data_IF_692005545015
#
_entry.id   IF_692005545015
#
_cell.length_a   1.000
_cell.length_b   1.000
_cell.length_c   1.000
_cell.angle_alpha   90.00
_cell.angle_beta   90.00
_cell.angle_gamma   90.00
#
_symmetry.space_group_name_H-M   'P 1'
#
loop_
_entity.id
_entity.type
_entity.pdbx_description
1 polymer ?
#
# COMPACT_ATOMS: atom_id res chain seq x y z
N UNK A 1 44.67 18.40 -67.08
CA UNK A 1 44.80 17.42 -66.33
C UNK A 1 44.13 17.69 -64.96
N UNK A 2 42.72 17.65 -65.28
CA UNK A 2 41.86 17.54 -63.55
C UNK A 2 41.43 16.46 -63.71
N UNK A 3 42.00 16.31 -62.21
CA UNK A 3 41.91 14.78 -61.29
C UNK A 3 40.28 14.70 -60.95
N UNK A 4 39.43 14.03 -61.96
CA UNK A 4 38.43 14.07 -60.78
C UNK A 4 38.94 13.28 -59.48
N UNK A 5 38.47 14.00 -58.50
CA UNK A 5 38.35 13.27 -57.04
C UNK A 5 36.99 12.27 -56.92
N UNK A 6 36.84 10.88 -57.32
CA UNK A 6 35.74 10.47 -57.15
C UNK A 6 35.08 10.53 -55.77
N UNK A 7 34.11 11.08 -56.19
CA UNK A 7 32.68 11.45 -55.43
C UNK A 7 32.42 10.29 -54.31
N UNK A 8 32.59 10.56 -52.71
CA UNK A 8 32.55 9.92 -52.14
C UNK A 8 30.84 9.51 -52.42
N UNK A 9 30.76 8.09 -52.18
CA UNK A 9 29.16 7.61 -52.22
C UNK A 9 28.41 8.17 -50.80
N UNK A 10 27.10 8.89 -51.69
CA UNK A 10 26.15 9.84 -50.05
C UNK A 10 25.94 8.79 -49.24
N UNK A 11 26.37 9.10 -47.96
CA UNK A 11 25.94 8.29 -46.60
C UNK A 11 24.81 8.93 -46.49
N UNK A 12 23.33 8.80 -47.21
CA UNK A 12 22.60 8.92 -46.55
C UNK A 12 21.81 7.29 -45.71
N UNK A 13 22.57 7.83 -44.69
CA UNK A 13 21.86 6.98 -43.61
C UNK A 13 20.80 8.03 -42.92
N UNK A 14 19.64 8.12 -43.20
CA UNK A 14 18.48 8.35 -42.47
C UNK A 14 18.83 8.58 -41.04
N UNK A 15 19.40 10.15 -40.14
CA UNK A 15 19.27 9.63 -38.70
C UNK A 15 18.20 9.15 -38.22
N UNK A 16 17.15 9.30 -39.01
CA UNK A 16 15.91 8.34 -38.52
C UNK A 16 15.48 6.94 -38.70
N UNK A 17 16.55 5.83 -39.16
CA UNK A 17 15.94 4.80 -39.23
C UNK A 17 17.31 4.17 -38.35
N UNK A 18 17.45 4.54 -36.95
CA UNK A 18 18.29 4.08 -35.74
C UNK A 18 16.71 4.40 -34.80
N UNK A 19 15.46 4.45 -34.94
CA UNK A 19 14.67 4.75 -34.37
C UNK A 19 14.41 3.40 -33.38
N UNK A 20 15.14 3.26 -32.17
CA UNK A 20 15.06 2.19 -31.10
C UNK A 20 14.05 2.95 -30.65
N UNK A 21 13.09 1.94 -30.31
CA UNK A 21 11.89 2.00 -29.48
C UNK A 21 11.77 2.39 -28.01
N UNK A 22 12.41 3.23 -27.55
CA UNK A 22 12.49 3.29 -26.00
C UNK A 22 11.65 3.12 -25.01
N UNK A 23 11.83 2.15 -24.44
CA UNK A 23 11.08 0.84 -23.74
C UNK A 23 10.08 1.59 -22.66
N UNK A 24 9.02 0.95 -22.19
CA UNK A 24 7.95 1.99 -21.39
C UNK A 24 8.86 2.28 -20.17
N UNK A 25 8.72 3.36 -19.34
CA UNK A 25 8.68 3.48 -18.74
C UNK A 25 8.26 3.61 -17.08
N UNK A 26 6.82 3.29 -17.79
CA UNK A 26 5.86 3.08 -16.41
C UNK A 26 5.54 2.04 -15.64
N UNK A 27 6.39 0.56 -15.93
CA UNK A 27 6.51 -0.29 -15.00
C UNK A 27 6.94 0.09 -14.07
N UNK A 28 8.84 0.65 -14.43
CA UNK A 28 9.93 1.11 -13.41
C UNK A 28 9.02 1.89 -12.19
N UNK A 29 7.81 3.44 -12.49
CA UNK A 29 7.85 3.99 -11.91
C UNK A 29 6.40 3.26 -10.80
N UNK A 30 5.90 2.53 -11.69
CA UNK A 30 4.83 1.97 -10.78
C UNK A 30 5.57 0.90 -9.75
N UNK A 31 6.25 0.49 -10.16
CA UNK A 31 7.15 -0.93 -9.58
C UNK A 31 7.64 0.01 -8.17
N UNK A 32 8.28 1.09 -8.35
CA UNK A 32 8.70 1.56 -7.22
C UNK A 32 7.75 2.16 -6.18
N UNK A 33 6.53 2.92 -6.71
CA UNK A 33 5.68 3.34 -6.09
C UNK A 33 5.16 2.11 -4.88
N UNK A 34 4.95 0.88 -5.85
CA UNK A 34 4.44 -0.39 -4.90
C UNK A 34 5.27 -0.65 -4.03
N UNK A 35 6.77 -0.52 -4.00
CA UNK A 35 8.17 -0.69 -3.54
C UNK A 35 7.85 0.34 -1.96
N UNK A 36 7.62 1.40 -2.14
CA UNK A 36 7.70 2.44 -1.14
C UNK A 36 6.29 2.17 -0.41
N UNK A 37 5.42 2.04 -0.88
CA UNK A 37 4.27 1.67 -0.11
C UNK A 37 3.58 0.76 0.56
N UNK A 38 4.23 -0.29 0.32
CA UNK A 38 4.63 -1.74 0.77
C UNK A 38 5.64 -1.39 2.26
N UNK A 39 6.74 -0.75 1.81
CA UNK A 39 7.80 -0.62 2.79
C UNK A 39 7.32 0.58 3.86
N UNK A 40 6.13 1.20 3.53
CA UNK A 40 5.32 2.26 4.50
C UNK A 40 4.38 1.22 5.47
N UNK A 41 3.54 0.37 4.20
CA UNK A 41 2.65 -0.89 5.33
C UNK A 41 3.44 -2.00 6.08
N UNK A 42 4.65 -2.53 5.57
CA UNK A 42 5.73 -3.02 7.14
C UNK A 42 5.69 -2.03 7.91
N UNK A 43 6.31 -1.05 7.99
CA UNK A 43 6.74 -0.14 8.91
C UNK A 43 5.39 0.04 9.56
N UNK A 44 4.51 0.82 9.12
CA UNK A 44 3.42 1.08 9.78
C UNK A 44 2.60 -0.89 10.71
N UNK A 45 2.04 -1.31 9.73
CA UNK A 45 1.79 -2.27 10.61
C UNK A 45 2.61 -2.94 11.15
N UNK A 46 3.87 -3.10 11.00
CA UNK A 46 4.86 -3.87 12.33
C UNK A 46 5.16 -3.26 13.41
N UNK A 47 4.89 -1.94 13.45
CA UNK A 47 4.92 -1.31 14.92
C UNK A 47 3.79 -1.51 15.38
N UNK A 48 2.75 -1.46 14.81
CA UNK A 48 1.02 -1.53 14.77
C UNK A 48 1.13 -3.07 15.63
N UNK A 49 1.12 -4.26 14.74
CA UNK A 49 1.37 -5.25 15.19
C UNK A 49 2.25 -5.27 16.41
N UNK A 50 3.65 -5.45 16.08
CA UNK A 50 4.49 -5.11 17.66
C UNK A 50 4.19 -4.79 18.89
N UNK A 51 3.33 -3.33 19.02
CA UNK A 51 3.16 -2.70 19.89
C UNK A 51 1.82 -3.97 20.49
N UNK A 52 0.83 -4.45 19.54
CA UNK A 52 -0.48 -4.98 20.27
C UNK A 52 0.33 -6.59 20.66
N UNK A 53 1.18 -6.87 20.83
CA UNK A 53 1.89 -7.77 21.75
C UNK A 53 2.67 -7.23 22.90
N UNK A 54 2.95 -6.33 22.96
CA UNK A 54 3.64 -5.84 23.57
C UNK A 54 2.52 -5.11 25.30
N UNK A 55 1.23 -4.76 24.34
CA UNK A 55 0.38 -3.81 24.79
C UNK A 55 0.07 -4.87 26.34
N UNK A 56 -0.47 -5.69 26.64
CA UNK A 56 -0.54 -6.55 27.54
C UNK A 56 0.52 -6.56 28.35
N UNK A 57 1.60 -6.24 28.28
CA UNK A 57 2.83 -6.61 29.28
C UNK A 57 3.00 -4.34 29.78
N UNK A 58 2.73 -3.70 29.18
CA UNK A 58 2.51 -2.80 29.44
C UNK A 58 1.87 -2.17 29.91
N UNK A 59 0.53 -2.64 29.75
CA UNK A 59 -1.08 -2.68 30.05
C UNK A 59 -0.46 -2.96 32.38
N UNK A 60 0.15 -4.00 32.30
CA UNK A 60 0.28 -4.98 33.36
C UNK A 60 0.75 -3.67 34.45
N UNK A 61 2.02 -3.08 33.66
CA UNK A 61 3.22 -1.65 34.71
C UNK A 61 1.77 -0.75 34.75
N UNK A 62 1.27 -0.62 33.84
CA UNK A 62 0.50 1.06 34.33
C UNK A 62 -0.69 0.85 35.11
N UNK A 63 -0.95 -0.26 35.25
CA UNK A 63 -2.61 -0.77 36.38
C UNK A 63 -1.72 -0.76 37.34
N UNK A 64 -0.31 -0.97 37.66
CA UNK A 64 0.05 -0.87 38.96
C UNK A 64 0.11 0.69 39.89
N UNK A 65 0.08 2.00 38.60
CA UNK A 65 0.60 2.74 38.81
C UNK A 65 -1.20 3.94 38.53
N UNK A 66 -1.89 3.04 38.18
CA UNK A 66 -3.04 3.89 37.67
C UNK A 66 -4.16 3.43 39.22
N UNK A 67 -4.50 4.59 39.76
CA UNK A 67 -5.23 4.73 41.16
C UNK A 67 -6.91 4.05 40.67
N UNK A 68 -7.01 3.91 39.44
CA UNK A 68 -8.20 4.36 38.96
C UNK A 68 -9.22 3.09 38.45
N UNK A 69 -8.34 1.74 38.36
CA UNK A 69 -8.60 0.57 37.63
C UNK A 69 -8.29 0.05 36.85
N UNK A 70 -9.19 -1.10 36.52
CA UNK A 70 -8.67 -2.20 35.33
C UNK A 70 -9.02 -2.02 34.21
N UNK A 71 -8.42 -0.92 32.83
CA UNK A 71 -9.09 -0.52 31.56
C UNK A 71 -10.59 -1.34 30.96
N UNK A 72 -11.47 -0.96 30.85
CA UNK A 72 -12.53 -1.35 30.80
C UNK A 72 -12.07 -2.15 29.43
N UNK A 73 -13.32 -3.23 29.20
CA UNK A 73 -12.92 -4.18 28.18
C UNK A 73 -12.98 -4.09 26.85
N UNK A 74 -13.97 -2.46 26.81
CA UNK A 74 -14.13 -2.01 25.37
C UNK A 74 -12.51 -1.07 24.95
N UNK A 75 -11.43 -1.21 25.71
CA UNK A 75 -10.34 -0.44 25.23
C UNK A 75 -9.42 -2.48 24.87
N UNK A 76 -9.70 -3.11 25.12
CA UNK A 76 -9.11 -4.47 24.73
C UNK A 76 -9.46 -4.36 23.38
N UNK A 77 -8.22 -4.82 22.92
CA UNK A 77 -7.91 -4.62 21.11
C UNK A 77 -8.64 -5.74 20.65
N UNK A 78 -9.79 -5.50 20.21
CA UNK A 78 -10.42 -6.83 18.88
C UNK A 78 -9.78 -7.79 18.37
N UNK A 79 -9.67 -8.72 18.82
CA UNK A 79 -9.51 -10.01 17.97
C UNK A 79 -9.91 -10.06 16.62
N UNK A 80 -10.41 -9.52 16.33
CA UNK A 80 -10.98 -9.78 14.48
C UNK A 80 -10.09 -8.37 13.45
N UNK A 81 -10.06 -6.98 14.62
CA UNK A 81 -8.98 -6.33 14.37
C UNK A 81 -7.61 -6.53 14.14
N UNK A 82 -7.01 -7.44 15.17
CA UNK A 82 -5.64 -7.74 15.38
C UNK A 82 -5.45 -8.37 14.21
N UNK A 83 -6.27 -9.63 13.76
CA UNK A 83 -6.49 -10.47 12.92
C UNK A 83 -6.07 -9.79 11.49
N UNK A 84 -7.16 -8.80 11.19
CA UNK A 84 -6.55 -7.61 9.72
C UNK A 84 -5.60 -7.37 9.51
N UNK A 85 -4.73 -6.20 11.21
CA UNK A 85 -3.90 -6.11 11.23
C UNK A 85 -2.97 -6.95 10.61
N UNK A 86 -2.63 -8.06 11.01
CA UNK A 86 -1.55 -8.82 11.09
C UNK A 86 -1.79 -9.72 9.43
N UNK A 87 -2.80 -9.60 8.91
CA UNK A 87 -3.28 -10.38 7.78
C UNK A 87 -2.55 -9.16 6.59
N UNK A 88 -3.33 -8.43 7.07
CA UNK A 88 -2.69 -6.49 5.75
C UNK A 88 -1.36 -6.57 5.91
N UNK A 89 -0.49 -6.78 6.93
CA UNK A 89 0.83 -6.52 7.24
C UNK A 89 1.58 -7.31 6.34
N UNK A 90 1.22 -9.15 6.26
CA UNK A 90 1.65 -9.89 5.19
C UNK A 90 1.28 -9.85 4.01
N UNK A 91 0.02 -9.00 3.64
CA UNK A 91 -0.60 -8.55 2.59
C UNK A 91 0.64 -7.59 1.44
N UNK A 92 1.21 -6.79 2.60
CA UNK A 92 2.24 -5.85 2.13
C UNK A 92 3.21 -6.78 1.76
N UNK A 93 3.66 -8.24 1.74
CA UNK A 93 4.58 -8.88 1.19
C UNK A 93 4.30 -9.20 -0.77
N UNK A 94 2.90 -9.22 -0.45
CA UNK A 94 2.27 -9.48 -2.11
C UNK A 94 2.42 -8.11 -2.67
N UNK A 95 2.33 -7.14 -2.62
CA UNK A 95 2.44 -5.77 -3.05
C UNK A 95 4.34 -5.65 -3.22
N UNK A 96 4.96 -6.11 -2.42
CA UNK A 96 6.43 -5.90 -2.57
C UNK A 96 6.97 -6.78 -3.84
N UNK A 97 6.71 -8.36 -3.58
CA UNK A 97 7.03 -8.60 -4.58
C UNK A 97 6.15 -8.42 -5.91
N UNK A 98 4.68 -7.72 -5.82
CA UNK A 98 4.50 -7.50 -7.22
C UNK A 98 5.02 -6.10 -7.64
N UNK A 99 5.60 -5.19 -6.92
CA UNK A 99 6.26 -4.00 -7.38
C UNK A 99 7.54 -4.57 -8.14
N UNK A 100 8.91 -5.57 -7.83
CA UNK A 100 9.77 -6.23 -7.15
C UNK A 100 9.61 -6.42 -9.37
N UNK A 101 8.38 -7.38 -9.06
CA UNK A 101 7.99 -8.56 -10.92
C UNK A 101 8.11 -6.97 -11.59
N UNK A 102 7.45 -6.10 -11.42
CA UNK A 102 7.05 -5.48 -12.55
C UNK A 102 8.24 -4.74 -12.79
N UNK A 103 9.32 -4.36 -11.93
CA UNK A 103 10.49 -3.76 -12.08
C UNK A 103 11.68 -4.98 -13.25
N UNK A 104 11.11 -6.41 -12.62
CA UNK A 104 11.35 -7.39 -13.36
C UNK A 104 11.00 -7.40 -14.89
N UNK A 105 10.06 -6.70 -15.23
CA UNK A 105 8.89 -6.62 -16.39
C UNK A 105 8.27 -8.01 -16.47
N UNK A 106 8.43 -8.58 -15.55
CA UNK A 106 7.53 -9.45 -15.88
C UNK A 106 5.71 -9.47 -15.89
N UNK A 107 5.48 -10.56 -16.85
CA UNK A 107 3.91 -10.14 -17.41
C UNK A 107 3.06 -10.54 -15.88
N UNK A 108 3.52 -11.30 -15.08
CA UNK A 108 2.79 -11.78 -14.03
C UNK A 108 2.54 -10.91 -12.89
N UNK A 109 3.21 -10.08 -12.98
CA UNK A 109 3.04 -8.91 -12.08
C UNK A 109 1.84 -7.79 -11.81
N UNK A 110 1.73 -8.05 -13.39
CA UNK A 110 0.02 -7.81 -13.34
C UNK A 110 -1.19 -8.02 -12.57
N UNK A 111 -1.20 -9.28 -12.95
CA UNK A 111 -1.99 -10.33 -12.01
C UNK A 111 -1.91 -9.91 -10.42
N UNK A 112 -0.65 -10.22 -10.14
CA UNK A 112 -0.08 -9.55 -9.05
C UNK A 112 -0.91 -8.33 -7.95
N UNK A 113 -1.01 -7.59 -9.14
CA UNK A 113 -1.30 -6.28 -8.28
C UNK A 113 -2.79 -5.84 -8.63
N UNK A 114 -3.93 -6.69 -9.44
CA UNK A 114 -4.96 -6.92 -9.28
C UNK A 114 -5.55 -7.17 -8.34
N UNK A 115 -5.03 -8.67 -7.84
CA UNK A 115 -5.26 -9.63 -6.92
C UNK A 115 -5.14 -8.56 -5.45
N UNK A 116 -4.23 -8.04 -5.37
CA UNK A 116 -3.62 -7.20 -4.04
C UNK A 116 -5.02 -6.55 -4.07
N UNK A 117 -4.46 -5.88 -5.12
CA UNK A 117 -5.62 -4.19 -4.75
C UNK A 117 -7.39 -4.98 -4.63
N UNK A 118 -7.42 -5.53 -5.31
CA UNK A 118 -9.08 -6.56 -4.59
C UNK A 118 -9.19 -7.12 -3.73
N UNK A 119 -8.14 -7.44 -2.85
CA UNK A 119 -8.07 -8.04 -1.46
C UNK A 119 -7.97 -6.64 -0.48
N UNK A 120 -7.02 -5.69 -1.22
CA UNK A 120 -6.95 -4.29 0.06
C UNK A 120 -8.10 -3.80 -0.11
N UNK A 121 -8.82 -3.73 -1.65
CA UNK A 121 -10.18 -3.13 -1.19
C UNK A 121 -11.11 -3.65 -0.16
N UNK A 122 -11.57 -4.72 -0.57
CA UNK A 122 -12.13 -5.41 0.70
C UNK A 122 -11.53 -5.57 2.14
N UNK A 123 -10.50 -5.90 2.21
CA UNK A 123 -9.58 -5.50 3.27
C UNK A 123 -9.83 -3.88 4.29
N UNK A 124 -9.69 -2.88 3.65
CA UNK A 124 -10.21 -1.35 3.87
C UNK A 124 -11.80 -0.99 3.96
N UNK A 125 -12.91 -1.75 3.47
CA UNK A 125 -13.94 -1.69 3.85
C UNK A 125 -14.57 -2.36 5.70
N UNK A 126 -13.63 -3.61 5.37
CA UNK A 126 -14.06 -4.43 6.57
C UNK A 126 -13.35 -4.13 7.88
N UNK A 127 -11.86 -3.37 7.58
CA UNK A 127 -11.42 -2.62 8.07
C UNK A 127 -11.81 -1.65 8.87
N UNK A 128 -12.12 -0.77 8.30
CA UNK A 128 -13.19 0.36 8.24
C UNK A 128 -14.77 0.11 9.15
N UNK A 129 -15.10 -0.64 8.81
CA UNK A 129 -16.61 -0.88 9.54
C UNK A 129 -16.15 -1.09 10.55
N UNK A 130 -15.10 -2.33 11.35
CA UNK A 130 -14.94 -2.72 12.92
C UNK A 130 -14.35 -1.66 12.99
N UNK A 131 -13.58 -0.72 12.95
CA UNK A 131 -12.62 0.44 13.41
C UNK A 131 -14.11 1.54 13.67
N UNK A 132 -15.25 1.50 13.12
CA UNK A 132 -16.60 2.43 13.64
C UNK A 132 -17.10 1.77 14.44
N UNK A 133 -17.38 0.51 14.73
CA UNK A 133 -18.16 -0.55 15.36
C UNK A 133 -17.67 -0.29 16.70
N UNK A 134 -15.90 -0.14 16.72
CA UNK A 134 -15.04 -0.36 18.11
C UNK A 134 -15.10 1.41 18.87
N UNK A 135 -14.83 2.39 17.70
CA UNK A 135 -15.40 4.09 17.77
C UNK A 135 -16.92 3.76 18.99
N UNK A 136 -18.12 3.21 18.12
CA UNK A 136 -19.19 3.26 18.87
C UNK A 136 -19.22 2.95 20.24
N UNK A 137 -19.16 1.75 20.77
CA UNK A 137 -18.99 1.12 21.64
C UNK A 137 -17.63 1.75 22.56
N UNK A 138 -16.73 2.33 22.53
CA UNK A 138 -16.10 3.78 23.13
C UNK A 138 -16.66 4.95 23.82
N UNK A 139 -17.58 5.38 22.70
CA UNK A 139 -18.33 6.51 22.45
C UNK A 139 -19.44 6.01 23.76
N UNK A 140 -20.06 4.81 23.54
CA UNK A 140 -21.29 4.51 24.48
C UNK A 140 -20.43 4.23 25.69
N UNK A 141 -19.61 3.64 26.08
CA UNK A 141 -19.02 3.54 27.37
C UNK A 141 -18.51 4.46 28.03
N UNK A 142 -18.11 5.51 27.00
CA UNK A 142 -17.45 6.96 27.45
C UNK A 142 -18.16 7.77 28.31
N UNK A 143 -19.92 7.82 27.79
CA UNK A 143 -21.21 8.52 27.88
C UNK A 143 -21.87 7.70 29.24
N UNK A 144 -21.46 6.15 29.21
CA UNK A 144 -21.86 6.45 31.04
C UNK A 144 -20.85 6.25 31.84
N UNK A 145 -19.77 6.63 31.22
CA UNK A 145 -18.27 6.87 32.30
C UNK A 145 -17.64 8.28 32.52
N UNK A 146 -18.76 9.57 32.62
CA UNK A 146 -18.01 10.53 32.45
C UNK A 146 -16.35 10.92 33.49
N UNK A 147 -16.89 10.48 34.60
CA UNK A 147 -16.16 10.65 35.80
C UNK A 147 -14.44 10.14 35.56
N UNK A 148 -14.62 8.99 34.70
CA UNK A 148 -13.19 7.92 34.62
C UNK A 148 -12.24 8.79 33.77
N UNK A 149 -11.26 8.87 34.36
CA UNK A 149 -9.69 9.47 33.66
C UNK A 149 -9.53 9.04 32.81
N UNK A 150 -10.20 7.84 31.63
CA UNK A 150 -10.11 7.73 30.82
C UNK A 150 -10.99 7.88 29.84
N UNK A 151 -12.46 8.39 29.68
CA UNK A 151 -13.17 8.87 29.49
C UNK A 151 -12.78 10.66 29.12
N UNK A 152 -12.03 11.06 30.15
CA UNK A 152 -12.15 12.56 30.10
C UNK A 152 -10.52 12.76 29.49
N UNK A 153 -9.57 11.68 29.06
CA UNK A 153 -8.69 11.76 27.90
C UNK A 153 -8.77 11.52 26.79
N UNK A 154 -10.11 10.37 26.54
CA UNK A 154 -10.45 10.01 24.86
C UNK A 154 -11.90 10.69 24.34
N UNK A 155 -12.11 12.08 25.01
CA UNK A 155 -13.48 12.91 24.40
C UNK A 155 -12.96 13.61 22.77
N UNK A 156 -11.61 13.26 22.34
CA UNK A 156 -11.73 13.68 20.59
C UNK A 156 -12.08 13.21 19.45
N UNK A 157 -13.38 13.66 19.39
CA UNK A 157 -14.63 12.64 18.29
C UNK A 157 -14.05 12.82 16.72
N UNK A 158 -13.82 14.32 17.07
CA UNK A 158 -13.05 14.89 15.52
C UNK A 158 -11.67 14.23 15.29
N UNK A 159 -10.57 13.61 16.08
CA UNK A 159 -9.40 12.91 15.95
C UNK A 159 -9.96 11.42 15.37
N UNK A 160 -10.84 11.18 16.10
CA UNK A 160 -11.36 9.64 15.81
C UNK A 160 -11.62 9.72 14.04
N UNK A 161 -12.80 11.00 13.91
CA UNK A 161 -13.51 11.06 12.53
C UNK A 161 -12.61 11.25 11.39
N UNK A 162 -11.32 11.57 11.70
CA UNK A 162 -10.25 12.18 10.60
C UNK A 162 -9.51 11.17 10.86
N UNK A 163 -8.86 10.57 11.58
CA UNK A 163 -8.41 9.13 11.67
C UNK A 163 -9.05 8.13 10.43
N UNK A 164 -10.58 7.59 10.75
CA UNK A 164 -11.49 6.78 9.65
C UNK A 164 -11.46 7.60 8.20
N UNK A 165 -11.43 8.87 8.40
CA UNK A 165 -11.72 9.37 7.19
C UNK A 165 -9.78 8.78 6.30
N UNK A 166 -8.66 9.53 6.59
CA UNK A 166 -7.55 9.30 6.29
C UNK A 166 -7.39 8.09 5.82
N UNK A 167 -7.59 6.76 7.10
CA UNK A 167 -7.50 5.55 6.61
C UNK A 167 -8.18 5.44 5.74
N UNK A 168 -9.46 5.24 5.64
CA UNK A 168 -10.03 5.30 4.18
C UNK A 168 -9.85 5.93 2.77
N UNK A 169 -9.05 6.94 2.94
CA UNK A 169 -8.48 7.79 1.53
C UNK A 169 -7.18 7.19 1.33
N UNK A 170 -6.17 6.73 2.38
CA UNK A 170 -5.33 5.99 1.69
C UNK A 170 -4.92 4.53 1.46
N UNK A 171 -5.99 3.58 2.31
CA UNK A 171 -6.23 2.66 1.99
C UNK A 171 -6.59 2.19 0.52
N UNK A 172 -7.53 3.15 0.03
CA UNK A 172 -8.35 3.28 -1.31
C UNK A 172 -7.66 3.66 -2.38
N UNK A 173 -6.50 4.92 -2.28
CA UNK A 173 -6.02 5.78 -3.19
C UNK A 173 -5.06 4.79 -4.21
N UNK A 174 -4.44 3.65 -3.48
CA UNK A 174 -3.62 2.75 -4.19
C UNK A 174 -4.11 1.62 -4.95
N UNK A 175 -4.96 1.00 -4.26
CA UNK A 175 -5.73 -0.28 -4.59
C UNK A 175 -6.62 0.55 -5.85
N UNK A 176 -7.53 1.36 -5.97
CA UNK A 176 -8.35 2.17 -6.31
C UNK A 176 -7.58 2.22 -7.68
N UNK A 177 -6.32 2.63 -7.49
CA UNK A 177 -5.21 3.23 -9.24
C UNK A 177 -4.94 2.27 -9.81
N UNK A 178 -4.44 0.83 -8.60
CA UNK A 178 -3.90 -0.40 -9.64
C UNK A 178 -5.17 -0.95 -10.27
N UNK A 179 -6.24 -1.32 -9.68
CA UNK A 179 -7.53 -1.78 -10.11
C UNK A 179 -7.73 -1.07 -11.86
N UNK A 180 -8.29 0.25 -11.74
CA UNK A 180 -8.63 1.39 -12.77
C UNK A 180 -7.33 1.21 -14.22
N UNK A 181 -6.00 1.39 -13.32
CA UNK A 181 -4.44 1.23 -14.24
C UNK A 181 -4.67 -0.24 -15.20
N UNK A 182 -4.67 -1.16 -14.48
CA UNK A 182 -4.32 -2.44 -14.97
C UNK A 182 -5.41 -3.09 -15.63
N UNK A 183 -6.97 -2.67 -15.32
CA UNK A 183 -8.24 -3.51 -15.83
C UNK A 183 -8.80 -2.39 -16.57
N UNK A 184 -8.27 -1.36 -17.22
CA UNK A 184 -8.78 -0.58 -17.85
C UNK A 184 -7.95 -0.06 -19.01
N UNK A 185 -6.55 0.14 -18.35
CA UNK A 185 -5.59 0.86 -19.00
C UNK A 185 -4.67 0.18 -19.62
N UNK A 186 -3.87 -0.50 -18.93
CA UNK A 186 -3.06 -1.36 -18.97
C UNK A 186 -3.29 -3.19 -19.26
N UNK A 187 -4.26 -3.52 -20.03
CA UNK A 187 -5.11 -4.16 -20.32
C UNK A 187 -4.00 -5.81 -20.85
N UNK A 188 -3.20 -5.30 -21.99
CA UNK A 188 -2.67 -6.13 -22.41
C UNK A 188 -0.93 -6.37 -21.35
N UNK A 189 -0.61 -7.63 -21.25
CA UNK A 189 0.44 -7.94 -20.14
C UNK A 189 2.12 -7.91 -21.54
N UNK A 190 1.63 -8.28 -22.63
CA UNK A 190 2.85 -7.85 -23.25
C UNK A 190 3.37 -6.99 -23.34
N UNK A 191 2.37 -5.24 -23.02
CA UNK A 191 3.34 -4.43 -22.49
C UNK A 191 3.65 -4.03 -21.73
N UNK A 192 3.75 -4.92 -20.72
CA UNK A 192 4.78 -5.15 -19.79
C UNK A 192 6.65 -5.07 -19.90
N UNK A 193 6.21 -6.34 -20.83
CA UNK A 193 7.59 -6.94 -21.46
C UNK A 193 8.33 -5.97 -23.30
N UNK A 194 7.26 -5.30 -23.42
CA UNK A 194 7.80 -4.64 -24.64
C UNK A 194 9.28 -3.59 -25.25
N UNK A 195 9.64 -3.83 -25.65
CA UNK A 195 11.35 -2.87 -25.64
C UNK A 195 12.38 -3.41 -24.75
N UNK A 196 12.18 -5.20 -23.99
CA UNK A 196 13.04 -5.76 -23.66
C UNK A 196 13.73 -7.10 -24.73
N UNK A 197 12.91 -6.78 -25.89
CA UNK A 197 13.36 -8.04 -26.87
C UNK A 197 14.77 -7.75 -27.36
N UNK A 198 15.75 -8.47 -26.46
CA UNK A 198 16.83 -8.62 -26.83
C UNK A 198 17.51 -8.09 -28.38
N UNK A 199 18.08 -7.17 -28.98
CA UNK A 199 19.33 -7.77 -30.07
C UNK A 199 20.18 -8.58 -29.28
N UNK A 200 19.45 -9.84 -29.59
CA UNK A 200 20.09 -11.35 -29.74
C UNK A 200 20.88 -11.85 -31.12
N UNK A 201 22.08 -11.63 -31.27
CA UNK A 201 22.79 -11.95 -31.99
C UNK A 201 23.31 -13.52 -31.85
#
# INVERSE_FOLDING_TARGET
>A
MNDLDPAAPPTTHNADDLNFDEPAKWPKIVGIISIVLAGVGFVCGGIGTGFMFLTPGIMRTVESDLTGGVPPQVLTIDPALTAIMVFGTLWAVVLFVAGVSLLGRKPAARMMHIVYAAVAVLLTFVSTYLSMQQQQAISDWVAQNPDSEYAQTMHSEMGAMIGVAFGLALGLLWPVFLLFWFLIVKRDAAEISRGVQEVVA
#
